data_IF_340904718194
#
_entry.id   IF_340904718194
#
_cell.length_a   1.000
_cell.length_b   1.000
_cell.length_c   1.000
_cell.angle_alpha   90.00
_cell.angle_beta   90.00
_cell.angle_gamma   90.00
#
_symmetry.space_group_name_H-M   'P 1'
#
loop_
_entity.id
_entity.type
_entity.pdbx_description
1 polymer ?
#
# COMPACT_ATOMS: atom_id res chain seq x y z
N UNK A 1 -43.54 15.49 27.94
CA UNK A 1 -43.08 14.17 26.92
C UNK A 1 -43.06 13.88 25.72
N UNK A 2 -44.34 14.97 25.05
CA UNK A 2 -44.75 15.16 23.43
C UNK A 2 -43.36 16.19 22.82
N UNK A 3 -43.38 17.08 23.39
CA UNK A 3 -41.72 17.74 23.19
C UNK A 3 -40.77 17.40 22.71
N UNK A 4 -40.29 16.07 23.87
CA UNK A 4 -38.72 15.26 23.74
C UNK A 4 -39.10 14.49 22.15
N UNK A 5 -40.36 14.07 22.20
CA UNK A 5 -41.05 12.78 21.27
C UNK A 5 -40.54 13.14 19.93
N UNK A 6 -41.09 14.87 19.59
CA UNK A 6 -40.52 15.40 18.52
C UNK A 6 -38.95 15.68 18.17
N UNK A 7 -38.30 15.85 19.07
CA UNK A 7 -37.35 16.37 18.93
C UNK A 7 -36.26 14.77 18.67
N UNK A 8 -36.82 13.53 18.79
CA UNK A 8 -36.12 12.17 18.67
C UNK A 8 -36.64 12.21 17.33
N UNK A 9 -37.70 12.42 16.59
CA UNK A 9 -38.01 11.75 15.48
C UNK A 9 -37.53 12.82 14.48
N UNK A 10 -36.67 13.76 14.94
CA UNK A 10 -36.23 15.16 13.76
C UNK A 10 -34.89 14.22 13.75
N UNK A 11 -34.08 14.01 14.85
CA UNK A 11 -32.66 13.33 14.80
C UNK A 11 -32.96 11.71 14.12
N UNK A 12 -33.58 11.61 14.18
CA UNK A 12 -34.22 9.93 13.52
C UNK A 12 -34.15 10.34 12.36
N UNK A 13 -34.72 10.88 11.74
CA UNK A 13 -34.76 11.42 10.07
C UNK A 13 -33.58 11.94 9.66
N UNK A 14 -32.82 12.73 10.67
CA UNK A 14 -31.55 13.58 10.02
C UNK A 14 -30.41 12.49 10.00
N UNK A 15 -30.22 11.39 10.67
CA UNK A 15 -29.92 10.40 11.27
C UNK A 15 -29.58 9.22 10.14
N UNK A 16 -30.83 9.00 9.51
CA UNK A 16 -31.24 8.36 8.70
C UNK A 16 -30.56 9.16 7.07
N UNK A 17 -30.40 9.83 7.06
CA UNK A 17 -30.09 10.51 5.70
C UNK A 17 -28.76 10.75 5.69
N UNK A 18 -28.05 11.10 6.91
CA UNK A 18 -26.77 11.50 7.26
C UNK A 18 -25.94 9.94 7.29
N UNK A 19 -25.99 9.24 7.65
CA UNK A 19 -25.26 7.89 8.44
C UNK A 19 -24.47 7.46 6.89
N UNK A 20 -25.52 7.28 6.22
CA UNK A 20 -25.23 6.42 4.76
C UNK A 20 -24.36 7.49 3.94
N UNK A 21 -24.64 8.67 3.75
CA UNK A 21 -23.64 9.59 3.19
C UNK A 21 -21.97 9.98 3.70
N UNK A 22 -22.21 9.90 4.98
CA UNK A 22 -20.86 9.71 6.01
C UNK A 22 -20.19 8.55 5.49
N UNK A 23 -20.71 7.32 5.64
CA UNK A 23 -20.36 5.91 5.82
C UNK A 23 -19.95 6.00 3.84
N UNK A 24 -20.66 6.67 2.85
CA UNK A 24 -19.23 6.81 1.59
C UNK A 24 -18.59 7.75 1.83
N UNK A 25 -18.38 9.09 2.39
CA UNK A 25 -17.06 9.71 2.46
C UNK A 25 -15.92 9.08 2.96
N UNK A 26 -16.39 8.60 4.54
CA UNK A 26 -15.12 7.63 5.20
C UNK A 26 -14.39 6.42 3.96
N UNK A 27 -15.03 5.53 3.16
CA UNK A 27 -15.04 4.33 2.09
C UNK A 27 -13.98 5.26 1.09
N UNK A 28 -14.18 6.86 0.83
CA UNK A 28 -13.42 7.13 -0.52
C UNK A 28 -12.26 7.48 0.37
N UNK A 29 -12.44 8.07 1.49
CA UNK A 29 -11.07 8.70 2.27
C UNK A 29 -9.75 7.46 2.65
N UNK A 30 -10.99 6.59 2.95
CA UNK A 30 -9.97 5.24 3.15
C UNK A 30 -9.10 4.81 2.13
N UNK A 31 -9.92 4.79 0.50
CA UNK A 31 -9.26 4.85 -0.33
C UNK A 31 -8.13 5.30 -0.58
N UNK A 32 -8.56 6.75 -0.07
CA UNK A 32 -7.13 8.34 -0.60
C UNK A 32 -5.98 7.99 0.12
N UNK A 33 -6.77 7.52 1.38
CA UNK A 33 -5.43 7.55 2.64
C UNK A 33 -4.27 6.22 2.10
N UNK A 34 -5.04 4.96 1.63
CA UNK A 34 -4.08 4.24 0.84
C UNK A 34 -3.24 4.31 -0.27
N UNK A 35 -3.32 5.36 -1.30
CA UNK A 35 -2.83 6.16 -2.41
C UNK A 35 -1.81 6.58 -1.74
N UNK A 36 -2.00 7.98 -0.72
CA UNK A 36 -1.34 8.41 -0.37
C UNK A 36 -0.19 7.60 0.42
N UNK A 37 -0.53 6.65 1.55
CA UNK A 37 0.41 5.95 1.77
C UNK A 37 1.76 5.08 1.27
N UNK A 38 0.63 4.58 -0.22
CA UNK A 38 1.43 3.84 -1.99
C UNK A 38 2.69 4.99 -2.15
N UNK A 39 2.11 6.31 -1.65
CA UNK A 39 3.29 7.04 -2.54
C UNK A 39 4.18 7.86 -1.37
N UNK A 40 4.08 7.90 -0.28
CA UNK A 40 5.33 7.58 0.58
C UNK A 40 6.58 6.71 0.59
N UNK A 41 6.16 5.19 0.53
CA UNK A 41 6.77 4.42 0.22
C UNK A 41 7.64 4.19 -1.15
N UNK A 42 6.72 4.91 -2.12
CA UNK A 42 7.41 4.61 -3.54
C UNK A 42 8.04 5.73 -3.79
N UNK A 43 8.33 6.83 -3.01
CA UNK A 43 8.97 7.43 -2.40
C UNK A 43 10.42 6.94 -1.57
N UNK A 44 10.09 6.53 -0.57
CA UNK A 44 11.19 5.65 0.03
C UNK A 44 12.18 4.44 -0.95
N UNK A 45 11.02 3.90 -1.68
CA UNK A 45 11.38 2.47 -2.74
C UNK A 45 12.61 3.40 -3.37
N UNK A 46 12.22 4.44 -4.34
CA UNK A 46 12.93 5.15 -4.91
C UNK A 46 14.34 5.94 -4.81
N UNK A 47 14.03 6.47 -3.49
CA UNK A 47 15.36 7.24 -2.60
C UNK A 47 16.34 5.85 -2.40
N UNK A 48 15.90 4.83 -2.21
CA UNK A 48 16.65 3.83 -1.88
C UNK A 48 17.32 3.28 -2.73
N UNK A 49 16.57 2.92 -3.94
CA UNK A 49 17.14 2.14 -5.59
C UNK A 49 18.42 3.16 -5.83
N UNK A 50 18.12 4.51 -6.02
CA UNK A 50 18.74 5.81 -6.35
C UNK A 50 19.95 5.61 -5.96
N UNK A 51 19.80 5.89 -4.38
CA UNK A 51 21.28 6.04 -3.69
C UNK A 51 22.06 4.51 -3.03
N UNK A 52 21.72 3.64 -3.89
CA UNK A 52 22.17 2.20 -3.37
C UNK A 52 23.02 1.67 -4.84
N UNK A 53 22.57 2.28 -5.75
CA UNK A 53 23.20 2.29 -6.83
C UNK A 53 24.33 1.61 -8.09
N UNK A 54 25.30 1.93 -6.93
CA UNK A 54 26.71 2.28 -6.72
C UNK A 54 27.75 1.05 -6.12
N UNK A 55 26.78 0.64 -5.33
CA UNK A 55 27.19 -0.85 -4.08
C UNK A 55 26.78 -2.05 -4.64
N UNK A 56 27.06 -3.39 -4.71
CA UNK A 56 26.43 -4.72 -4.70
C UNK A 56 25.37 -4.54 -3.97
N UNK A 57 23.96 -4.73 -4.47
CA UNK A 57 23.03 -4.56 -3.34
C UNK A 57 22.28 -5.66 -3.53
N UNK A 58 21.94 -6.53 -2.40
CA UNK A 58 21.05 -7.64 -1.85
C UNK A 58 19.50 -6.93 -2.02
N UNK A 59 18.68 -7.84 -2.35
CA UNK A 59 17.04 -7.26 -2.25
C UNK A 59 17.01 -7.12 -0.33
N UNK A 60 17.62 -7.60 0.48
CA UNK A 60 17.59 -7.75 1.78
C UNK A 60 18.12 -6.13 2.21
N UNK A 61 19.22 -5.84 1.53
CA UNK A 61 19.71 -4.51 1.73
C UNK A 61 19.02 -3.33 1.34
N UNK A 62 18.49 -3.03 0.50
CA UNK A 62 17.30 -2.22 0.05
C UNK A 62 15.92 -2.28 0.85
N UNK A 63 15.55 -3.60 1.08
CA UNK A 63 14.51 -4.02 2.29
C UNK A 63 14.71 -3.27 3.53
N UNK A 64 15.67 -3.24 3.82
CA UNK A 64 16.54 -2.95 5.08
C UNK A 64 16.26 -1.29 5.17
N UNK A 65 16.90 -0.73 4.25
CA UNK A 65 16.86 0.76 4.38
C UNK A 65 15.83 1.35 4.05
N UNK A 66 15.06 0.54 3.25
CA UNK A 66 13.67 1.21 3.01
C UNK A 66 12.79 1.00 4.15
N UNK A 67 12.63 0.24 5.28
CA UNK A 67 12.14 0.06 6.31
C UNK A 67 13.02 1.54 7.15
N UNK A 68 14.30 1.64 7.63
CA UNK A 68 14.79 2.37 8.18
C UNK A 68 13.97 3.80 7.76
N UNK A 69 14.06 4.16 6.46
CA UNK A 69 12.95 5.46 6.19
C UNK A 69 11.47 5.44 6.42
N UNK A 70 11.32 4.24 6.71
CA UNK A 70 9.73 4.28 6.83
C UNK A 70 9.19 4.00 8.54
N UNK A 71 9.93 3.45 9.22
CA UNK A 71 10.35 3.21 10.66
C UNK A 71 9.64 3.96 11.45
N UNK A 72 9.73 5.50 11.31
CA UNK A 72 8.54 6.12 11.79
C UNK A 72 7.26 6.53 11.95
N UNK A 73 7.42 5.68 10.63
CA UNK A 73 5.85 6.04 10.25
C UNK A 73 5.37 4.51 10.68
N UNK A 74 4.63 4.67 11.42
CA UNK A 74 3.90 3.26 11.76
C UNK A 74 2.61 2.31 10.88
N UNK A 75 2.45 3.50 10.05
CA UNK A 75 1.54 2.79 9.12
C UNK A 75 2.10 1.66 8.07
N UNK A 76 3.31 1.39 8.08
CA UNK A 76 4.07 0.66 7.35
C UNK A 76 4.62 -0.56 7.56
N UNK A 77 5.31 -0.96 8.94
CA UNK A 77 5.81 -2.05 9.69
C UNK A 77 5.02 -2.82 10.74
N UNK A 78 4.95 -4.06 10.49
CA UNK A 78 4.68 -4.55 12.15
C UNK A 78 5.96 -4.98 13.19
N UNK A 79 7.39 -5.43 12.07
CA UNK A 79 7.85 -6.43 12.76
C UNK A 79 9.53 -4.96 13.03
N UNK A 80 10.47 -6.19 13.90
CA UNK A 80 11.17 -5.13 14.52
C UNK A 80 12.25 -4.98 13.71
N UNK A 81 12.52 -5.95 12.95
CA UNK A 81 13.84 -6.56 12.01
C UNK A 81 13.37 -7.02 10.72
N UNK A 82 14.22 -7.06 9.81
CA UNK A 82 14.38 -7.60 8.54
C UNK A 82 14.36 -8.80 7.81
N UNK A 83 14.22 -9.40 9.05
CA UNK A 83 14.16 -10.99 9.06
C UNK A 83 12.98 -11.33 10.17
N UNK A 84 11.90 -11.02 10.47
CA UNK A 84 10.81 -11.57 11.15
C UNK A 84 9.91 -11.88 9.86
N UNK A 85 9.43 -12.25 9.81
CA UNK A 85 8.32 -13.20 9.10
C UNK A 85 7.13 -11.78 8.79
N UNK A 86 7.34 -11.22 9.71
CA UNK A 86 5.95 -10.11 9.24
C UNK A 86 6.85 -8.85 8.63
N UNK A 87 8.11 -9.04 7.88
CA UNK A 87 9.00 -7.83 7.18
C UNK A 87 7.51 -7.78 5.70
N UNK A 88 6.98 -7.04 5.28
CA UNK A 88 6.14 -7.19 4.68
C UNK A 88 6.07 -6.52 3.45
N UNK A 89 7.96 -6.28 2.74
CA UNK A 89 8.03 -5.82 1.41
C UNK A 89 8.76 -6.77 0.92
N UNK A 90 8.11 -6.97 -0.15
CA UNK A 90 9.20 -7.50 -0.87
C UNK A 90 9.48 -7.11 -2.60
N UNK A 91 10.81 -7.10 -2.99
CA UNK A 91 10.84 -6.89 -4.13
C UNK A 91 11.23 -7.52 -5.31
N UNK A 92 10.92 -7.38 -6.34
CA UNK A 92 11.15 -8.20 -7.35
C UNK A 92 10.89 -7.98 -8.86
N UNK A 93 12.05 -8.34 -9.82
CA UNK A 93 12.34 -7.59 -10.99
C UNK A 93 11.40 -8.48 -11.82
N UNK A 94 11.00 -7.82 -13.17
CA UNK A 94 10.11 -8.35 -13.81
C UNK A 94 10.98 -9.77 -14.08
N UNK A 95 10.21 -10.61 -14.88
CA UNK A 95 10.73 -11.66 -15.37
C UNK A 95 11.10 -11.43 -16.57
N UNK A 96 11.98 -12.63 -17.22
CA UNK A 96 12.21 -12.49 -18.48
C UNK A 96 11.03 -12.80 -19.79
N UNK A 97 10.13 -13.67 -19.10
CA UNK A 97 9.02 -13.49 -20.30
C UNK A 97 8.01 -12.15 -19.96
N UNK A 98 8.02 -11.33 -19.77
CA UNK A 98 7.35 -10.23 -19.72
C UNK A 98 6.53 -10.34 -18.17
N UNK A 99 6.23 -11.41 -17.42
CA UNK A 99 5.20 -11.51 -16.12
C UNK A 99 6.07 -11.02 -14.86
N UNK A 100 5.20 -10.36 -14.47
CA UNK A 100 5.30 -9.38 -13.07
C UNK A 100 4.73 -10.48 -11.96
N UNK A 101 5.04 -9.93 -10.94
CA UNK A 101 4.29 -10.16 -9.78
C UNK A 101 3.00 -9.05 -9.43
N UNK A 102 2.42 -10.03 -8.86
CA UNK A 102 0.87 -8.66 -8.64
C UNK A 102 0.53 -9.46 -7.27
N UNK A 103 0.20 -8.60 -6.99
CA UNK A 103 -0.48 -8.96 -5.02
C UNK A 103 -1.77 -8.64 -5.18
N UNK A 104 -2.39 -8.78 -6.63
CA UNK A 104 -3.98 -8.96 -6.92
C UNK A 104 -4.21 -10.43 -6.98
N UNK A 105 -3.51 -11.10 -7.09
CA UNK A 105 -3.78 -12.52 -7.36
C UNK A 105 -3.16 -13.65 -6.65
N UNK A 106 -2.65 -13.43 -5.63
CA UNK A 106 -1.77 -14.44 -4.52
C UNK A 106 -2.61 -13.68 -3.22
N UNK A 107 -3.85 -14.82 -2.89
CA UNK A 107 -4.29 -14.67 -1.48
C UNK A 107 -3.36 -15.03 -0.36
N UNK A 108 -2.49 -16.03 -0.22
CA UNK A 108 -1.67 -16.49 0.67
C UNK A 108 -0.56 -15.14 1.09
N UNK A 109 0.50 -14.82 -0.07
CA UNK A 109 0.99 -13.37 0.06
C UNK A 109 0.65 -12.26 0.72
N UNK A 110 -1.03 -12.21 0.15
CA UNK A 110 -1.40 -10.94 0.75
C UNK A 110 -2.00 -11.09 2.47
N UNK A 111 -1.49 -12.19 2.72
CA UNK A 111 -1.23 -12.39 4.45
C UNK A 111 -0.33 -12.03 4.99
N UNK A 112 1.33 -12.31 4.25
CA UNK A 112 2.08 -11.26 5.09
C UNK A 112 3.10 -10.86 4.12
N UNK A 113 2.52 -10.05 3.07
CA UNK A 113 3.32 -8.97 2.29
C UNK A 113 2.36 -7.85 2.45
N UNK A 114 2.64 -6.64 2.64
CA UNK A 114 1.76 -5.42 2.59
C UNK A 114 2.54 -4.69 1.31
N UNK A 115 3.62 -4.83 0.51
CA UNK A 115 4.21 -4.50 -0.50
C UNK A 115 5.38 -4.82 -1.20
N UNK A 116 4.77 -4.76 -2.40
CA UNK A 116 5.58 -5.07 -3.42
C UNK A 116 6.17 -4.03 -4.14
N UNK A 117 7.94 -4.12 -4.62
CA UNK A 117 8.22 -3.18 -5.60
C UNK A 117 9.00 -3.72 -6.20
N UNK A 118 8.50 -3.71 -7.55
CA UNK A 118 8.59 -4.15 -8.68
C UNK A 118 9.18 -3.42 -10.05
N UNK A 119 10.62 -3.86 -10.00
CA UNK A 119 11.67 -3.15 -10.62
C UNK A 119 11.58 -4.03 -12.05
N UNK A 120 12.66 -3.20 -13.04
CA UNK A 120 12.81 -4.05 -14.01
C UNK A 120 13.44 -4.81 -14.41
N UNK A 121 13.24 -5.45 -15.79
CA UNK A 121 13.80 -6.65 -16.37
C UNK A 121 15.53 -7.16 -15.29
N UNK A 122 15.82 -8.36 -15.21
CA UNK A 122 17.14 -8.34 -14.83
C UNK A 122 18.12 -8.50 -16.11
N UNK A 123 19.47 -7.80 -15.78
CA UNK A 123 20.34 -7.53 -16.97
C UNK A 123 20.17 -6.72 -18.43
N UNK A 124 18.88 -5.71 -17.65
CA UNK A 124 18.90 -4.52 -18.61
C UNK A 124 19.08 -3.21 -17.84
N UNK A 125 19.31 -1.91 -18.69
CA UNK A 125 19.62 -0.71 -18.15
C UNK A 125 18.19 -0.51 -17.11
N UNK A 126 17.23 -1.27 -17.28
CA UNK A 126 16.17 -0.76 -16.64
C UNK A 126 16.10 -1.87 -15.08
N UNK A 127 17.21 -2.34 -14.99
CA UNK A 127 16.80 -3.65 -13.87
C UNK A 127 16.71 -2.73 -12.19
N UNK A 128 16.99 -1.72 -12.20
CA UNK A 128 17.54 -0.95 -10.85
C UNK A 128 16.17 0.62 -11.24
N UNK A 129 14.99 0.04 -12.00
CA UNK A 129 14.10 0.95 -12.45
C UNK A 129 13.04 0.89 -11.95
N UNK A 130 12.10 1.53 -11.06
CA UNK A 130 10.93 1.24 -10.48
C UNK A 130 9.97 0.89 -11.70
N UNK A 131 9.10 -0.17 -11.71
CA UNK A 131 8.24 -0.41 -13.07
C UNK A 131 6.71 -0.03 -12.17
N UNK A 132 6.40 -0.44 -10.93
CA UNK A 132 5.40 -0.76 -10.21
C UNK A 132 5.53 -0.84 -9.09
N UNK A 133 5.01 -0.22 -7.79
CA UNK A 133 4.82 -0.23 -6.85
C UNK A 133 3.20 -1.11 -6.11
N UNK A 134 2.80 -1.86 -5.53
CA UNK A 134 1.79 -2.24 -5.09
C UNK A 134 1.86 -2.10 -3.38
N UNK A 135 0.95 -1.37 -2.83
CA UNK A 135 0.75 -1.51 -1.31
C UNK A 135 -0.71 -1.41 -0.51
N UNK A 136 -0.81 -2.45 0.05
CA UNK A 136 -1.62 -2.62 1.03
C UNK A 136 -1.64 -2.19 2.03
N UNK A 137 -3.09 -1.15 2.12
CA UNK A 137 -3.79 -0.78 3.65
C UNK A 137 -3.50 -1.40 4.87
N UNK A 138 -3.52 -0.80 6.11
CA UNK A 138 -3.21 -1.34 7.64
C UNK A 138 -4.35 -2.38 7.51
N UNK A 139 -5.21 -1.85 6.97
CA UNK A 139 -6.86 -2.53 7.11
C UNK A 139 -7.18 -3.53 6.10
N UNK A 140 -6.07 -3.70 5.27
CA UNK A 140 -6.23 -4.99 4.12
C UNK A 140 -7.28 -4.82 3.31
N UNK A 141 -7.92 -3.79 3.40
CA UNK A 141 -9.25 -3.78 2.46
C UNK A 141 -9.04 -2.78 1.22
N UNK A 142 -7.70 -2.17 1.00
CA UNK A 142 -7.69 -1.38 -0.64
C UNK A 142 -5.95 -2.37 -0.54
N UNK A 143 -5.50 -2.41 -1.86
CA UNK A 143 -4.79 -2.03 -2.53
C UNK A 143 -4.18 -1.29 -3.86
N UNK A 144 -3.52 -0.21 -3.12
CA UNK A 144 -2.81 0.49 -4.22
C UNK A 144 -1.87 0.01 -4.89
N UNK A 145 -1.77 0.63 -6.08
CA UNK A 145 -0.52 0.37 -7.12
C UNK A 145 -0.29 1.71 -8.00
N UNK A 146 1.12 2.09 -7.54
CA UNK A 146 1.83 3.15 -8.08
C UNK A 146 2.35 2.72 -9.13
N UNK A 147 2.29 3.42 -11.00
CA UNK A 147 2.77 3.82 -11.55
C UNK A 147 3.96 4.51 -11.57
N UNK A 148 5.32 4.52 -12.11
CA UNK A 148 5.81 5.72 -12.83
C UNK A 148 5.59 5.91 -13.95
N UNK A 149 5.22 7.91 -13.80
CA UNK A 149 4.70 8.74 -14.48
C UNK A 149 3.40 9.38 -13.73
N UNK A 150 2.85 8.80 -12.38
CA UNK A 150 2.02 9.48 -11.12
C UNK A 150 0.32 8.67 -11.57
N UNK A 151 0.55 7.47 -12.68
CA UNK A 151 -0.62 7.08 -11.91
C UNK A 151 -0.73 5.98 -10.67
N UNK A 152 -2.32 6.55 -10.39
CA UNK A 152 -2.78 5.16 -9.00
C UNK A 152 -3.98 4.95 -9.12
N UNK A 153 -3.95 3.76 -9.42
CA UNK A 153 -4.86 2.56 -8.61
C UNK A 153 -5.44 2.12 -7.65
N UNK A 154 -6.44 2.47 -7.29
CA UNK A 154 -7.11 1.50 -5.96
C UNK A 154 -7.64 0.32 -6.29
N UNK A 155 -7.22 -0.76 -5.87
CA UNK A 155 -8.44 -1.57 -6.15
C UNK A 155 -8.82 -2.53 -4.65
N UNK A 156 -10.62 -2.29 -4.25
CA UNK A 156 -10.37 -3.37 -2.96
C UNK A 156 -10.64 -4.47 -2.94
N UNK A 157 -9.75 -4.89 -1.69
CA UNK A 157 -9.42 -6.39 -1.40
C UNK A 157 -10.76 -6.93 -0.92
N UNK A 158 -11.13 -7.93 -1.56
CA UNK A 158 -12.72 -9.33 -0.98
C UNK A 158 -11.59 -9.82 0.19
N UNK A 159 -12.32 -10.09 1.20
CA UNK A 159 -12.18 -10.68 2.15
C UNK A 159 -12.88 -12.24 2.14
N UNK A 160 -12.20 -13.09 1.36
CA UNK A 160 -12.82 -14.68 1.42
C UNK A 160 -11.67 -15.16 2.47
#
# INVERSE_FOLDING_TARGET
MAELIVVLVILAILAAFTIPAMLGFVEEAKGKAAIAEAREVYVAAQSTITGTANSEITDFSIQKKMVDLLKNDSLFFTGENAYDPEYQIMIENVRNDGSAYDLRDDYHIRKTIKMVVLLGKKGTDQENVIQRIQYINNGREYLATITPGGSAEITKIEKN
#
